data_IF_905416573124
#
_entry.id   IF_905416573124
#
_cell.length_a   1.000
_cell.length_b   1.000
_cell.length_c   1.000
_cell.angle_alpha   90.00
_cell.angle_beta   90.00
_cell.angle_gamma   90.00
#
_symmetry.space_group_name_H-M   'P 1'
#
loop_
_entity.id
_entity.type
_entity.pdbx_description
1 polymer ?
#
# COMPACT_ATOMS: atom_id res chain seq x y z
N UNK A 1 -4.57 17.61 -39.53
CA UNK A 1 -3.95 15.98 -39.35
C UNK A 1 -2.76 16.39 -37.63
N UNK A 2 -2.38 17.94 -37.74
CA UNK A 2 -1.66 17.93 -36.60
C UNK A 2 -2.21 18.11 -35.28
N UNK A 3 -3.21 18.24 -35.28
CA UNK A 3 -3.97 18.41 -33.60
C UNK A 3 -4.03 17.31 -33.37
N UNK A 4 -4.22 16.04 -34.16
CA UNK A 4 -4.72 14.77 -33.83
C UNK A 4 -3.36 14.16 -33.00
N UNK A 5 -2.57 14.84 -33.07
CA UNK A 5 -0.89 14.20 -32.33
C UNK A 5 -0.94 14.33 -30.99
N UNK A 6 -1.28 16.00 -31.05
CA UNK A 6 -1.60 16.58 -29.81
C UNK A 6 -2.10 15.97 -28.65
N UNK A 7 -3.33 15.82 -29.54
CA UNK A 7 -4.76 15.31 -28.77
C UNK A 7 -4.24 13.68 -27.76
N UNK A 8 -3.82 13.32 -28.81
CA UNK A 8 -3.20 11.79 -28.43
C UNK A 8 -2.21 11.47 -27.42
N UNK A 9 -1.39 12.47 -27.51
CA UNK A 9 0.19 12.96 -26.66
C UNK A 9 -0.08 13.48 -24.93
N UNK A 10 -1.48 14.15 -25.13
CA UNK A 10 -2.07 15.10 -23.71
C UNK A 10 -3.02 13.59 -23.38
N UNK A 11 -3.38 12.49 -24.38
CA UNK A 11 -4.44 11.44 -23.46
C UNK A 11 -3.25 10.61 -22.68
N UNK A 12 -2.28 10.49 -23.52
CA UNK A 12 -1.40 9.41 -22.81
C UNK A 12 -0.90 9.87 -21.48
N UNK A 13 -0.25 10.99 -21.25
CA UNK A 13 0.09 11.77 -19.85
C UNK A 13 -0.43 11.91 -19.30
N UNK A 14 -2.43 11.40 -19.53
CA UNK A 14 -2.90 11.45 -18.33
C UNK A 14 -3.63 10.52 -18.19
N UNK A 15 -3.03 9.22 -18.50
CA UNK A 15 -3.73 7.82 -18.51
C UNK A 15 -2.51 7.08 -17.41
N UNK A 16 -1.10 7.79 -17.96
CA UNK A 16 0.30 7.38 -17.06
C UNK A 16 -0.50 7.07 -15.76
N UNK A 17 -0.47 8.53 -14.98
CA UNK A 17 -0.51 8.39 -13.55
C UNK A 17 -1.48 7.08 -12.88
N UNK A 18 -2.64 6.77 -13.65
CA UNK A 18 -3.51 5.99 -13.01
C UNK A 18 -3.16 4.56 -13.12
N UNK A 19 -1.99 4.21 -13.16
CA UNK A 19 -0.81 2.99 -13.23
C UNK A 19 -0.04 3.25 -12.22
N UNK A 20 0.36 4.04 -11.43
CA UNK A 20 1.24 4.51 -10.79
C UNK A 20 0.70 4.28 -9.31
N UNK A 21 -0.49 4.53 -9.08
CA UNK A 21 -1.46 4.38 -7.93
C UNK A 21 -1.90 2.82 -7.55
N UNK A 22 -2.15 1.92 -8.47
CA UNK A 22 -2.34 1.00 -8.23
C UNK A 22 -1.27 0.28 -7.82
N UNK A 23 -0.31 0.04 -7.35
CA UNK A 23 0.59 -0.73 -6.87
C UNK A 23 0.90 -0.48 -5.39
N UNK A 24 0.19 0.68 -4.60
CA UNK A 24 0.11 0.80 -3.19
C UNK A 24 -1.04 0.65 -2.60
N UNK A 25 -2.20 -0.06 -3.22
CA UNK A 25 -3.85 -0.69 -2.33
C UNK A 25 -3.06 -1.54 -1.78
N UNK A 26 -2.72 -2.63 -2.68
CA UNK A 26 -2.07 -3.82 -1.75
C UNK A 26 -1.08 -3.90 -0.64
N UNK A 27 -0.12 -3.16 -0.52
CA UNK A 27 0.52 -2.80 0.31
C UNK A 27 0.07 -2.77 1.99
N UNK A 28 -0.93 -1.99 2.27
CA UNK A 28 -1.90 -2.09 3.04
C UNK A 28 -2.37 -3.47 3.43
N UNK A 29 -3.47 -3.94 2.45
CA UNK A 29 -3.88 -5.29 2.96
C UNK A 29 -2.74 -6.23 3.30
N UNK A 30 -1.78 -6.70 2.39
CA UNK A 30 -0.45 -7.34 3.08
C UNK A 30 0.03 -6.84 4.25
N UNK A 31 0.38 -6.19 5.06
CA UNK A 31 0.37 -5.49 5.84
C UNK A 31 -0.72 -5.94 7.52
N UNK A 32 -1.50 -5.91 6.91
CA UNK A 32 -3.12 -5.47 7.82
C UNK A 32 -3.79 -7.32 7.90
N UNK A 33 -3.46 -7.68 6.95
CA UNK A 33 -3.79 -9.10 6.83
C UNK A 33 -3.25 -10.30 7.17
N UNK A 34 -2.08 -9.94 7.43
CA UNK A 34 -0.62 -11.02 8.30
C UNK A 34 -0.65 -11.12 9.66
N UNK A 35 -1.13 -12.05 9.94
CA UNK A 35 -1.26 -12.33 11.78
C UNK A 35 -0.25 -11.89 12.29
N UNK A 36 0.73 -12.72 11.88
CA UNK A 36 2.25 -13.20 12.07
C UNK A 36 3.19 -12.03 11.90
N UNK A 37 3.06 -11.39 11.54
CA UNK A 37 3.53 -9.47 10.67
C UNK A 37 2.62 -9.16 12.18
N UNK A 38 1.56 -8.86 12.44
CA UNK A 38 1.27 -7.88 13.02
C UNK A 38 0.97 -8.67 14.67
N UNK A 39 1.38 -9.12 14.73
CA UNK A 39 2.08 -10.32 16.31
C UNK A 39 3.42 -9.80 16.27
N UNK A 40 4.60 -9.56 15.60
CA UNK A 40 5.83 -9.38 15.76
C UNK A 40 5.59 -7.74 15.65
N UNK A 41 4.64 -6.81 15.32
CA UNK A 41 5.29 -5.26 15.41
C UNK A 41 4.20 -4.81 17.23
N UNK A 42 4.33 -5.68 17.72
CA UNK A 42 3.47 -5.57 19.02
C UNK A 42 4.77 -6.15 19.66
N UNK A 43 5.63 -5.31 20.74
CA UNK A 43 6.59 -5.93 21.37
C UNK A 43 5.79 -5.86 22.77
N UNK A 44 5.57 -7.24 23.18
CA UNK A 44 4.89 -7.69 24.37
C UNK A 44 5.35 -6.67 25.66
N UNK A 45 4.78 -6.19 26.66
CA UNK A 45 4.98 -5.75 27.96
C UNK A 45 5.92 -7.11 28.63
N UNK A 46 6.85 -6.76 28.98
CA UNK A 46 7.58 -7.34 30.04
C UNK A 46 7.06 -7.83 31.41
N UNK A 47 6.54 -8.75 31.53
CA UNK A 47 5.25 -9.07 32.22
C UNK A 47 6.89 -8.96 33.56
N UNK A 48 7.02 -8.55 34.57
CA UNK A 48 8.15 -8.47 35.39
C UNK A 48 7.44 -8.80 36.72
N UNK A 49 6.60 -9.89 36.72
CA UNK A 49 5.98 -10.75 37.70
C UNK A 49 4.78 -12.17 37.30
N UNK A 50 5.08 -12.97 38.51
CA UNK A 50 4.60 -13.83 38.71
C UNK A 50 2.99 -13.49 38.57
N UNK A 51 2.45 -14.16 36.95
CA UNK A 51 1.25 -13.98 36.94
C UNK A 51 0.06 -14.87 38.17
N UNK A 52 -0.26 -13.76 38.66
CA UNK A 52 -1.46 -14.39 39.59
C UNK A 52 -2.87 -13.65 38.17
N UNK A 53 -3.39 -14.97 38.34
CA UNK A 53 -4.86 -15.44 37.56
C UNK A 53 -5.96 -14.67 37.85
#
# INVERSE_FOLDING_TARGET
MKTNRLVSFFLVLFLLPAWAWAAAVNQCISCHTDDQKMKSLVKPPAIGGEGEG
#
